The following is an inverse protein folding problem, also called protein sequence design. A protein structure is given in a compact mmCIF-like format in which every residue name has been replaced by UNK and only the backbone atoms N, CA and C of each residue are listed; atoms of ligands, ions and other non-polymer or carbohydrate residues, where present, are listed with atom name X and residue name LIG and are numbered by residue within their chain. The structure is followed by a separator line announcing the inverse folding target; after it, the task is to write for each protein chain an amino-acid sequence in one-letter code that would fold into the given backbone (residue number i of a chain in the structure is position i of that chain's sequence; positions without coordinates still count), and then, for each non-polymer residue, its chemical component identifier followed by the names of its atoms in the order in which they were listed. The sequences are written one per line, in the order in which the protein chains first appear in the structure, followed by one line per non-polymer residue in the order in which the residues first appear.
data_IF_937393606591
#
_entry.id   IF_937393606591
#
_cell.length_a   1.000
_cell.length_b   1.000
_cell.length_c   1.000
_cell.angle_alpha   90.00
_cell.angle_beta   90.00
_cell.angle_gamma   90.00
#
_symmetry.space_group_name_H-M   'P 1'
#
loop_
_entity.id
_entity.type
_entity.pdbx_description
1 polymer ?
#
# COMPACT_ATOMS: atom_id res chain seq x y z
N UNK A 1 -41.42 10.40 -49.50
CA UNK A 1 -40.11 10.38 -48.44
C UNK A 1 -39.64 11.98 -48.13
N UNK A 2 -40.00 13.33 -47.72
CA UNK A 2 -39.62 14.37 -47.97
C UNK A 2 -38.30 14.72 -47.08
N UNK A 3 -37.43 15.08 -47.90
CA UNK A 3 -35.97 15.15 -47.62
C UNK A 3 -36.47 17.17 -47.23
N UNK A 4 -36.20 17.42 -45.87
CA UNK A 4 -36.31 18.82 -45.64
C UNK A 4 -35.17 19.14 -45.40
N UNK A 5 -34.79 20.36 -46.54
CA UNK A 5 -33.20 20.27 -46.51
C UNK A 5 -32.89 21.75 -45.98
N UNK A 6 -32.40 21.10 -44.39
CA UNK A 6 -32.28 21.96 -44.13
C UNK A 6 -31.17 23.07 -44.30
N UNK A 7 -31.57 24.97 -44.45
CA UNK A 7 -30.54 25.98 -44.79
C UNK A 7 -30.21 26.76 -43.95
N UNK A 8 -30.67 26.74 -42.76
CA UNK A 8 -30.77 27.70 -41.54
C UNK A 8 -31.13 26.81 -40.03
N UNK A 9 -30.71 27.70 -39.12
CA UNK A 9 -31.30 27.20 -37.60
C UNK A 9 -32.67 27.45 -37.31
N UNK A 10 -33.33 28.42 -37.93
CA UNK A 10 -34.57 28.44 -37.76
C UNK A 10 -35.33 27.40 -38.17
N UNK A 11 -34.77 26.25 -39.24
CA UNK A 11 -35.09 25.06 -39.93
C UNK A 11 -34.89 23.86 -39.01
N UNK A 12 -34.06 24.07 -38.01
CA UNK A 12 -33.72 23.35 -37.04
C UNK A 12 -34.71 23.60 -36.10
N UNK A 13 -35.03 24.20 -35.53
CA UNK A 13 -35.70 24.51 -34.31
C UNK A 13 -37.42 24.61 -34.83
N UNK A 14 -37.81 25.07 -35.78
CA UNK A 14 -38.89 24.87 -36.49
C UNK A 14 -39.32 23.01 -36.99
N UNK A 15 -38.52 22.18 -37.13
CA UNK A 15 -38.96 20.84 -36.65
C UNK A 15 -39.94 20.07 -35.84
N UNK A 16 -40.70 19.92 -35.88
CA UNK A 16 -41.35 19.01 -34.81
C UNK A 16 -40.67 18.04 -33.85
N UNK A 17 -39.78 17.70 -34.45
CA UNK A 17 -38.63 16.46 -33.82
C UNK A 17 -37.55 17.48 -32.74
N UNK A 18 -37.67 18.40 -33.01
CA UNK A 18 -36.62 19.40 -32.26
C UNK A 18 -37.01 19.62 -30.58
N UNK A 19 -38.28 19.72 -30.66
CA UNK A 19 -39.08 19.73 -29.26
C UNK A 19 -38.92 18.34 -28.44
N UNK A 20 -38.79 17.20 -29.27
CA UNK A 20 -38.67 16.27 -28.31
C UNK A 20 -37.08 15.68 -28.19
N UNK A 21 -36.21 16.14 -28.68
CA UNK A 21 -34.89 15.82 -28.63
C UNK A 21 -34.57 17.20 -28.21
N UNK A 22 -34.88 18.16 -27.48
CA UNK A 22 -34.71 19.44 -27.05
C UNK A 22 -34.73 19.35 -25.29
N UNK A 23 -36.04 18.18 -25.01
CA UNK A 23 -36.48 18.52 -23.73
C UNK A 23 -34.78 17.34 -23.13
N UNK A 24 -34.72 18.48 -22.15
CA UNK A 24 -33.09 18.32 -20.77
C UNK A 24 -33.90 16.97 -20.13
N UNK A 25 -33.82 15.78 -20.33
CA UNK A 25 -34.05 14.80 -19.22
C UNK A 25 -33.72 15.38 -17.52
N UNK A 26 -34.73 15.20 -16.73
CA UNK A 26 -33.94 16.09 -15.28
C UNK A 26 -32.85 14.92 -15.29
N UNK A 27 -32.35 15.48 -14.88
CA UNK A 27 -30.79 14.64 -14.00
C UNK A 27 -31.34 14.30 -12.76
N UNK A 28 -31.37 12.61 -12.99
CA UNK A 28 -31.66 11.77 -12.31
C UNK A 28 -30.31 12.20 -10.66
N UNK A 29 -31.42 12.60 -9.34
CA UNK A 29 -30.87 13.00 -8.20
C UNK A 29 -30.34 11.69 -7.56
N UNK A 30 -28.96 11.87 -7.77
CA UNK A 30 -28.28 10.48 -7.39
C UNK A 30 -28.10 10.87 -5.67
N UNK A 31 -28.77 9.96 -4.93
CA UNK A 31 -28.90 10.49 -3.39
C UNK A 31 -27.34 9.68 -2.74
N UNK A 32 -26.72 10.51 -2.17
CA UNK A 32 -25.58 10.13 -1.94
C UNK A 32 -25.55 8.66 -0.94
N UNK A 33 -26.00 7.68 -1.26
CA UNK A 33 -25.75 6.51 -0.62
C UNK A 33 -24.63 6.42 -0.39
N UNK A 34 -23.93 6.30 0.94
CA UNK A 34 -22.68 6.63 1.01
C UNK A 34 -21.92 5.12 0.36
N UNK A 35 -21.22 4.89 -0.77
CA UNK A 35 -20.90 3.99 -1.56
C UNK A 35 -19.94 2.87 -0.60
N UNK A 36 -19.43 3.59 0.65
CA UNK A 36 -18.02 2.70 1.62
C UNK A 36 -19.26 1.89 2.48
N UNK A 37 -20.30 2.31 2.21
CA UNK A 37 -21.26 1.56 3.50
C UNK A 37 -21.54 0.18 2.61
N UNK A 38 -22.40 0.23 1.47
CA UNK A 38 -22.82 -0.69 0.99
C UNK A 38 -21.52 -1.48 0.38
N UNK A 39 -20.49 -1.06 -0.19
CA UNK A 39 -19.04 -1.93 -0.05
C UNK A 39 -18.67 -2.70 0.72
N UNK A 40 -18.83 -2.18 2.57
CA UNK A 40 -18.49 -2.79 3.55
C UNK A 40 -19.76 -3.78 3.89
N UNK A 41 -20.87 -3.79 3.73
CA UNK A 41 -22.25 -4.79 3.83
C UNK A 41 -21.14 -6.02 2.46
N UNK A 42 -21.11 -5.87 1.89
CA UNK A 42 -20.82 -6.63 0.44
C UNK A 42 -19.64 -7.22 0.76
N UNK A 43 -18.76 -6.84 1.51
CA UNK A 43 -17.61 -7.78 2.36
C UNK A 43 -18.02 -8.49 3.18
N UNK A 44 -18.67 -8.03 3.91
CA UNK A 44 -19.39 -9.57 5.01
C UNK A 44 -20.58 -10.24 4.75
N UNK A 45 -20.94 -10.04 3.33
CA UNK A 45 -21.79 -10.46 3.05
C UNK A 45 -20.44 -11.81 2.04
N UNK A 46 -19.71 -11.54 1.55
CA UNK A 46 -18.66 -12.23 0.96
C UNK A 46 -18.34 -12.92 2.27
N UNK A 47 -17.77 -12.74 3.29
CA UNK A 47 -17.42 -13.23 4.54
C UNK A 47 -18.57 -14.48 5.23
N UNK A 48 -19.60 -14.09 5.43
CA UNK A 48 -20.97 -14.97 5.23
C UNK A 48 -20.77 -15.69 4.55
N UNK A 49 -20.33 -15.69 2.91
CA UNK A 49 -20.93 -16.99 2.28
C UNK A 49 -19.26 -18.19 2.22
N UNK A 50 -18.72 -17.58 2.68
CA UNK A 50 -17.02 -18.32 2.66
C UNK A 50 -16.65 -18.93 4.00
N UNK A 51 -17.57 -19.03 4.68
CA UNK A 51 -17.18 -19.45 5.81
C UNK A 51 -17.03 -18.26 7.02
N UNK A 52 -16.80 -17.44 7.74
CA UNK A 52 -16.06 -16.30 8.20
C UNK A 52 -14.41 -16.24 7.29
N UNK A 53 -14.07 -16.67 6.80
CA UNK A 53 -12.91 -16.35 5.60
C UNK A 53 -12.84 -14.70 5.59
N UNK A 54 -11.63 -14.44 5.85
CA UNK A 54 -11.64 -12.66 5.15
C UNK A 54 -10.96 -13.22 3.71
N UNK A 55 -11.12 -12.20 3.13
CA UNK A 55 -11.14 -11.51 1.69
C UNK A 55 -9.29 -11.68 1.77
N UNK A 56 -8.61 -12.08 0.56
CA UNK A 56 -7.26 -11.83 0.54
C UNK A 56 -6.81 -11.34 -0.18
N UNK A 57 -5.31 -10.84 -0.32
CA UNK A 57 -4.49 -10.04 -1.59
C UNK A 57 -4.04 -10.98 -2.71
N UNK A 58 -4.49 -12.23 -3.25
CA UNK A 58 -3.60 -13.34 -4.25
C UNK A 58 -3.79 -12.55 -5.19
N UNK A 59 -2.81 -13.57 -6.10
CA UNK A 59 -2.01 -12.99 -7.37
C UNK A 59 -2.76 -13.31 -8.47
N UNK A 60 -3.69 -14.15 -8.01
CA UNK A 60 -4.21 -14.86 -9.38
C UNK A 60 -5.58 -14.14 -9.51
N UNK A 61 -5.65 -14.40 -11.41
CA UNK A 61 -6.60 -13.39 -11.85
C UNK A 61 -7.94 -13.70 -11.98
N UNK A 62 -8.41 -14.92 -11.55
CA UNK A 62 -9.64 -15.61 -11.37
C UNK A 62 -10.27 -14.92 -9.78
N UNK A 63 -9.30 -14.39 -9.19
CA UNK A 63 -10.13 -13.74 -7.43
C UNK A 63 -9.52 -12.31 -7.64
N UNK A 64 -9.49 -11.57 -9.09
CA UNK A 64 -9.53 -10.13 -8.51
C UNK A 64 -10.28 -9.56 -7.42
N UNK A 65 -12.07 -10.16 -7.45
CA UNK A 65 -12.72 -9.22 -6.60
C UNK A 65 -12.36 -9.61 -5.42
N UNK A 66 -12.09 -10.52 -5.00
CA UNK A 66 -11.64 -10.81 -3.32
C UNK A 66 -10.42 -10.32 -3.68
N UNK A 67 -9.29 -10.05 -3.84
CA UNK A 67 -8.26 -9.58 -3.80
C UNK A 67 -8.95 -7.69 -4.17
N UNK A 68 -10.13 -7.25 -4.50
CA UNK A 68 -10.20 -5.71 -4.52
C UNK A 68 -11.02 -5.53 -2.69
N UNK A 69 -11.70 -6.47 -2.84
CA UNK A 69 -12.80 -6.89 -0.92
C UNK A 69 -11.64 -6.72 -0.44
N UNK A 70 -10.35 -7.36 0.07
CA UNK A 70 -9.03 -7.23 0.51
C UNK A 70 -8.63 -5.94 1.08
N UNK A 71 -8.28 -5.12 -0.48
CA UNK A 71 -8.02 -3.58 -0.49
C UNK A 71 -8.69 -3.06 0.06
N UNK A 72 -10.00 -2.83 -0.38
CA UNK A 72 -10.89 -2.24 0.42
C UNK A 72 -10.85 -2.29 1.50
N UNK A 73 -10.91 -3.22 2.43
CA UNK A 73 -11.13 -3.90 3.85
C UNK A 73 -9.92 -3.34 4.66
N UNK A 74 -8.73 -3.12 3.55
CA UNK A 74 -7.37 -2.69 4.63
C UNK A 74 -7.28 -1.14 4.69
N UNK A 75 -8.13 -0.54 3.27
CA UNK A 75 -8.18 0.56 3.46
C UNK A 75 -9.18 1.08 4.59
N UNK A 76 -10.28 0.58 5.19
CA UNK A 76 -10.99 1.19 6.02
C UNK A 76 -10.36 0.84 7.41
N UNK A 77 -9.68 0.27 7.61
CA UNK A 77 -9.05 -0.65 8.22
C UNK A 77 -7.48 0.43 8.74
N UNK A 78 -7.40 1.36 7.57
CA UNK A 78 -5.84 1.92 8.05
C UNK A 78 -6.24 3.88 8.57
N UNK A 79 -8.06 3.62 7.97
CA UNK A 79 -8.67 5.39 8.13
C UNK A 79 -9.71 5.47 9.41
N UNK A 80 -9.10 5.66 10.65
CA UNK A 80 -9.66 5.98 11.67
C UNK A 80 -11.26 6.58 11.68
N UNK A 81 -11.49 7.24 10.57
CA UNK A 81 -12.79 8.48 9.96
C UNK A 81 -13.39 7.39 9.25
N UNK A 82 -13.04 6.83 8.84
CA UNK A 82 -13.65 5.19 7.73
C UNK A 82 -13.93 4.48 9.04
N UNK A 83 -13.50 3.91 9.80
CA UNK A 83 -13.66 2.71 11.12
C UNK A 83 -14.66 3.10 12.10
N UNK A 84 -14.79 4.38 12.11
CA UNK A 84 -15.85 5.27 12.81
C UNK A 84 -17.40 5.67 12.52
N UNK A 85 -17.68 5.30 10.75
CA UNK A 85 -18.40 5.50 9.88
C UNK A 85 -19.08 4.16 9.92
N UNK A 86 -18.10 2.96 9.63
CA UNK A 86 -18.42 1.70 9.51
C UNK A 86 -19.00 1.10 11.00
N UNK A 87 -18.11 1.53 11.71
CA UNK A 87 -18.66 0.68 13.20
C UNK A 87 -20.10 0.10 12.74
N UNK A 88 -21.26 0.77 13.19
CA UNK A 88 -22.41 0.71 13.47
C UNK A 88 -23.00 -0.27 12.58
N UNK A 89 -22.02 -0.89 11.39
CA UNK A 89 -22.38 -1.52 10.72
C UNK A 89 -21.98 -2.93 10.89
N UNK A 90 -20.79 -2.98 11.66
CA UNK A 90 -20.00 -4.28 12.10
C UNK A 90 -20.23 -5.03 12.23
N UNK A 91 -21.04 -6.09 12.06
CA UNK A 91 -21.51 -7.62 12.35
C UNK A 91 -20.14 -9.07 12.70
N UNK A 92 -19.82 -8.27 12.22
CA UNK A 92 -18.69 -9.36 12.27
C UNK A 92 -17.35 -9.40 12.67
N UNK A 93 -17.21 -7.64 13.56
CA UNK A 93 -15.81 -7.39 14.59
C UNK A 93 -14.71 -6.94 13.49
N UNK A 94 -14.80 -6.75 12.28
CA UNK A 94 -13.97 -6.67 11.37
C UNK A 94 -12.69 -5.47 11.40
N UNK A 95 -13.12 -5.00 12.17
CA UNK A 95 -12.62 -3.38 12.18
C UNK A 95 -11.75 -3.18 13.01
N UNK A 96 -12.11 -3.98 14.22
CA UNK A 96 -10.98 -4.11 15.53
C UNK A 96 -10.11 -4.63 15.67
N UNK A 97 -8.86 -3.98 14.85
CA UNK A 97 -6.97 -4.52 14.66
C UNK A 97 -6.79 -4.37 16.24
N UNK A 98 -7.08 -3.58 16.80
CA UNK A 98 -6.36 -3.14 18.11
C UNK A 98 -6.51 -4.57 18.98
N UNK A 99 -7.85 -5.25 19.06
CA UNK A 99 -8.07 -6.34 19.62
C UNK A 99 -6.93 -7.36 19.21
N UNK A 100 -6.85 -7.58 17.86
CA UNK A 100 -6.19 -8.80 17.68
C UNK A 100 -5.06 -8.90 18.19
N UNK A 101 -4.01 -7.55 17.34
CA UNK A 101 -2.56 -7.53 18.21
C UNK A 101 -2.52 -7.57 19.71
N UNK A 102 -3.51 -7.47 20.45
CA UNK A 102 -2.93 -7.63 21.80
C UNK A 102 -3.54 -8.67 22.12
N UNK A 103 -4.66 -9.47 21.31
CA UNK A 103 -4.14 -11.18 21.77
C UNK A 103 -3.17 -12.30 21.19
N UNK A 104 -2.30 -11.73 19.64
CA UNK A 104 -1.59 -12.28 19.48
C UNK A 104 0.19 -11.69 20.73
N UNK A 105 0.07 -10.17 20.99
CA UNK A 105 1.14 -9.92 21.65
C UNK A 105 0.58 -10.78 23.10
N UNK A 106 -0.42 -11.23 23.93
CA UNK A 106 -0.11 -12.18 25.01
C UNK A 106 -0.03 -12.89 24.75
N UNK A 107 -0.62 -14.25 23.54
CA UNK A 107 0.01 -15.19 23.37
C UNK A 107 1.51 -15.15 23.24
N UNK A 108 2.08 -14.09 22.35
CA UNK A 108 3.92 -14.01 22.45
C UNK A 108 4.32 -13.79 23.80
N UNK A 109 3.58 -13.61 25.03
CA UNK A 109 4.21 -13.05 26.23
C UNK A 109 4.81 -14.34 26.93
N UNK A 110 3.03 -14.98 26.83
CA UNK A 110 2.93 -16.27 27.38
C UNK A 110 4.50 -17.44 26.88
N UNK A 111 5.15 -17.25 25.45
CA UNK A 111 6.27 -17.68 25.52
C UNK A 111 6.94 -17.95 26.39
N UNK A 112 7.73 -18.97 26.66
CA UNK A 112 8.51 -19.43 27.51
C UNK A 112 9.81 -19.13 27.05
N UNK A 113 10.85 -18.12 27.85
CA UNK A 113 11.84 -17.18 27.03
C UNK A 113 13.25 -17.95 27.63
N UNK A 114 13.51 -18.74 28.22
CA UNK A 114 14.22 -19.53 28.74
C UNK A 114 14.42 -21.28 28.87
N UNK A 115 15.06 -21.35 28.29
CA UNK A 115 15.37 -22.68 27.52
C UNK A 115 16.30 -23.49 28.07
N UNK A 116 15.54 -24.36 28.95
CA UNK A 116 16.83 -25.67 30.19
C UNK A 116 17.39 -27.37 29.55
N UNK A 117 16.11 -27.18 28.94
CA UNK A 117 16.27 -28.71 27.75
C UNK A 117 16.03 -28.29 26.04
N UNK A 118 16.87 -29.63 25.35
CA UNK A 118 15.94 -29.73 23.75
C UNK A 118 14.57 -29.93 24.54
N UNK A 119 14.02 -31.07 25.04
CA UNK A 119 12.56 -31.00 25.28
C UNK A 119 11.63 -29.89 25.41
N UNK A 120 12.42 -28.46 26.25
CA UNK A 120 11.49 -27.27 26.19
C UNK A 120 11.41 -26.79 24.89
N UNK A 121 12.41 -26.68 24.06
CA UNK A 121 12.14 -26.01 23.03
C UNK A 121 11.01 -27.08 21.80
N UNK A 122 11.37 -28.53 22.10
CA UNK A 122 10.37 -29.34 21.16
C UNK A 122 9.54 -29.59 21.29
N UNK A 123 8.57 -29.15 22.49
CA UNK A 123 7.81 -28.92 23.02
C UNK A 123 6.52 -27.77 22.83
N UNK A 124 7.32 -26.60 23.12
CA UNK A 124 6.93 -25.22 22.72
C UNK A 124 6.22 -25.01 21.09
N UNK A 125 6.81 -25.47 20.25
CA UNK A 125 6.12 -24.67 18.56
C UNK A 125 5.30 -25.16 18.31
N UNK A 126 4.13 -25.28 19.30
CA UNK A 126 2.67 -25.21 18.95
C UNK A 126 2.28 -23.99 17.94
N UNK A 127 3.48 -22.67 17.98
CA UNK A 127 3.24 -21.48 17.46
C UNK A 127 3.64 -21.46 15.77
N UNK A 128 5.03 -22.24 15.87
CA UNK A 128 5.12 -22.35 14.83
C UNK A 128 4.79 -23.15 13.92
N UNK A 129 4.38 -24.12 13.93
CA UNK A 129 3.41 -25.34 13.01
C UNK A 129 2.33 -24.92 13.03
N UNK A 130 1.66 -24.07 13.73
CA UNK A 130 -0.20 -23.58 13.24
C UNK A 130 0.10 -22.97 11.90
N UNK A 131 -1.16 -24.07 11.62
CA UNK A 131 -1.63 -23.64 10.10
C UNK A 131 -1.50 -22.01 9.53
N UNK A 132 -1.58 -21.19 10.15
CA UNK A 132 -1.77 -19.85 10.02
C UNK A 132 -0.74 -19.11 9.85
N UNK A 133 0.01 -20.12 8.60
CA UNK A 133 1.58 -19.39 7.69
C UNK A 133 1.71 -18.49 7.57
N UNK A 134 0.75 -17.42 6.93
CA UNK A 134 1.28 -16.20 5.95
C UNK A 134 1.67 -15.31 6.96
N UNK A 135 1.42 -14.75 7.90
CA UNK A 135 2.19 -13.74 8.96
C UNK A 135 3.95 -13.79 9.59
N UNK A 136 3.71 -15.43 9.96
CA UNK A 136 5.12 -15.85 10.15
C UNK A 136 6.18 -15.91 9.69
N UNK A 137 5.76 -16.47 8.37
CA UNK A 137 6.71 -16.75 7.19
C UNK A 137 7.34 -15.45 6.85
N UNK A 138 7.31 -14.13 6.75
CA UNK A 138 7.56 -13.11 6.07
C UNK A 138 8.57 -12.67 6.88
N UNK A 139 9.00 -12.66 7.94
CA UNK A 139 9.93 -12.64 9.09
C UNK A 139 11.16 -13.40 8.98
N UNK A 140 10.43 -15.19 8.73
CA UNK A 140 11.34 -16.02 9.00
C UNK A 140 12.65 -15.97 8.16
N UNK A 141 12.38 -15.69 6.87
CA UNK A 141 13.17 -15.48 5.62
C UNK A 141 13.56 -14.08 5.21
N UNK A 142 13.48 -13.31 6.14
CA UNK A 142 14.01 -11.61 5.70
C UNK A 142 15.65 -11.83 6.65
N UNK A 143 16.24 -11.91 4.83
CA UNK A 143 17.70 -11.95 5.44
C UNK A 143 18.30 -10.56 4.37
N UNK A 144 17.48 -9.91 4.86
CA UNK A 144 18.15 -7.92 4.50
C UNK A 144 19.09 -8.06 4.99
N UNK A 145 19.11 -7.95 6.25
CA UNK A 145 20.45 -7.97 7.34
C UNK A 145 21.47 -8.45 6.62
N UNK A 146 21.18 -9.38 6.27
CA UNK A 146 22.60 -10.80 5.74
C UNK A 146 22.55 -9.24 4.13
N UNK A 147 21.91 -9.59 3.22
CA UNK A 147 22.13 -9.16 2.03
C UNK A 147 22.93 -7.70 2.52
N UNK A 148 21.95 -7.14 3.01
CA UNK A 148 23.01 -5.50 3.55
C UNK A 148 24.94 -5.67 3.86
N UNK A 149 25.07 -6.95 4.91
CA UNK A 149 26.40 -6.81 5.19
C UNK A 149 27.43 -7.20 4.07
N UNK A 150 26.57 -8.30 3.00
CA UNK A 150 26.99 -8.92 2.07
C UNK A 150 27.77 -7.86 1.16
N UNK A 151 26.48 -6.95 0.71
CA UNK A 151 27.03 -5.22 -0.14
C UNK A 151 28.05 -4.68 0.47
N UNK A 152 27.85 -4.17 2.05
CA UNK A 152 29.02 -3.63 2.56
C UNK A 152 30.17 -4.09 2.50
N UNK A 153 30.13 -5.76 2.11
CA UNK A 153 31.85 -6.43 2.01
C UNK A 153 31.87 -6.23 0.74
N UNK A 154 31.37 -6.79 0.07
CA UNK A 154 31.75 -6.18 -1.26
C UNK A 154 32.18 -4.78 -1.92
N UNK A 155 31.55 -4.00 -1.44
CA UNK A 155 31.69 -2.30 -2.19
C UNK A 155 33.09 -1.71 -0.96
N UNK A 156 33.72 -3.00 -0.46
CA UNK A 156 34.97 -2.18 -0.15
C UNK A 156 35.85 -1.85 -0.90
N UNK A 157 36.74 -1.00 -1.66
CA UNK A 157 37.20 -0.72 -2.73
C UNK A 157 38.45 -1.32 -2.05
N UNK A 158 39.40 -2.04 -2.67
CA UNK A 158 40.49 -2.47 -2.51
C UNK A 158 41.94 -1.96 -2.37
N UNK A 159 41.74 -0.54 -3.01
CA UNK A 159 43.00 0.18 -2.97
C UNK A 159 42.05 1.68 -2.55
N UNK A 160 41.98 2.27 -1.05
CA UNK A 160 41.88 3.69 -0.95
C UNK A 160 42.92 4.61 -1.53
N UNK A 161 42.86 5.46 -2.22
CA UNK A 161 43.92 6.64 -2.62
C UNK A 161 43.83 7.52 -0.86
N UNK A 162 45.31 7.15 -0.43
CA UNK A 162 45.42 8.05 0.42
C UNK A 162 45.84 9.60 0.13
N UNK A 163 45.43 10.78 0.89
CA UNK A 163 46.46 11.89 0.63
C UNK A 163 47.95 12.08 1.25
N UNK A 164 48.94 12.32 0.39
CA UNK A 164 49.81 12.51 0.41
C UNK A 164 50.27 13.82 0.52
N UNK A 165 51.06 14.18 1.32
CA UNK A 165 52.14 15.78 1.69
C UNK A 165 52.78 15.89 0.54
N UNK A 166 52.92 16.62 0.20
CA UNK A 166 54.16 17.31 -0.82
C UNK A 166 54.88 17.97 -0.44
N UNK A 167 56.41 17.94 -0.11
CA UNK A 167 56.93 18.18 0.68
C UNK A 167 57.50 20.00 0.22
N UNK A 168 57.15 20.25 -1.14
CA UNK A 168 58.00 21.49 -1.54
C UNK A 168 56.66 22.20 -1.53
N UNK A 169 55.47 21.66 -1.53
CA UNK A 169 53.73 22.47 -1.64
C UNK A 169 54.11 24.10 -1.45
N UNK A 170 55.17 24.50 -0.47
CA UNK A 170 55.01 25.54 -0.12
C UNK A 170 55.52 26.56 -1.41
N UNK A 171 56.52 25.99 -2.50
CA UNK A 171 56.66 26.97 -3.31
C UNK A 171 56.14 27.29 -4.61
N UNK A 172 54.78 26.11 -4.57
CA UNK A 172 53.73 26.64 -5.57
C UNK A 172 52.33 26.89 -4.49
N UNK A 173 52.11 27.14 -3.83
CA UNK A 173 50.69 27.30 -3.00
C UNK A 173 50.52 28.60 -3.58
N UNK A 174 51.41 29.68 -4.20
CA UNK A 174 50.82 30.97 -4.52
C UNK A 174 50.10 30.85 -5.69
N UNK A 175 50.56 29.68 -6.34
CA UNK A 175 50.26 29.09 -7.88
C UNK A 175 48.37 28.39 -7.82
N UNK A 176 48.38 27.62 -6.61
CA UNK A 176 47.13 27.27 -6.55
C UNK A 176 46.06 28.21 -5.80
N UNK A 177 46.42 29.50 -5.19
CA UNK A 177 45.78 30.42 -4.79
C UNK A 177 45.14 31.42 -6.26
N UNK A 178 46.16 31.33 -6.91
CA UNK A 178 45.92 32.24 -7.99
C UNK A 178 45.16 31.61 -8.35
N UNK A 179 45.05 30.53 -8.99
CA UNK A 179 43.97 29.28 -10.10
C UNK A 179 42.83 29.73 -9.45
N UNK A 180 42.64 29.47 -7.71
CA UNK A 180 41.06 29.75 -7.38
C UNK A 180 40.68 30.68 -6.97
N UNK A 181 41.83 31.87 -6.89
CA UNK A 181 40.53 33.41 -6.98
C UNK A 181 40.51 33.24 -8.79
N UNK A 182 40.80 33.29 -9.52
CA UNK A 182 40.80 33.14 -11.08
C UNK A 182 39.17 32.25 -11.11
N UNK A 183 39.04 31.22 -10.62
CA UNK A 183 37.81 30.52 -10.46
C UNK A 183 36.99 30.85 -10.20
N UNK A 184 37.02 31.71 -8.97
CA UNK A 184 36.14 32.14 -7.85
C UNK A 184 35.89 33.48 -8.28
N UNK A 185 36.52 33.91 -9.53
CA UNK A 185 36.22 35.45 -10.27
C UNK A 185 35.12 35.00 -11.67
N UNK A 186 35.56 33.91 -11.78
CA UNK A 186 34.39 32.88 -12.89
C UNK A 186 35.46 33.26 -14.44
N UNK A 187 37.05 33.60 -14.31
CA UNK A 187 37.73 33.95 -15.62
C UNK A 187 38.00 31.88 -15.52
#
# INVERSE_FOLDING_TARGET
MNKNIIRSLEDIFNDPKADELLVIEPKKNIIPINQDVENFKEIQEWIKRHKGREPERTRDVSRIVERQMANRLKNYRSHEDMVELLKPYDELGLLNIKNQKNELKNMIKDEKKEFSSLDDILNDDSVLFNNDRKSINTKLFDTEKFHKIKREQKNKPEKISQRHNMDNFKEYEHLFKQVQAEIASGK
#
